data_IF_310104985934
#
_entry.id   IF_310104985934
#
_cell.length_a   1.000
_cell.length_b   1.000
_cell.length_c   1.000
_cell.angle_alpha   90.00
_cell.angle_beta   90.00
_cell.angle_gamma   90.00
#
_symmetry.space_group_name_H-M   'P 1'
#
loop_
_entity.id
_entity.type
_entity.pdbx_description
1 polymer ?
#
# COMPACT_ATOMS: atom_id res chain seq x y z
N UNK A 1 -1.98 -31.70 -67.48
CA UNK A 1 -3.16 -31.34 -66.75
C UNK A 1 -2.64 -32.10 -65.20
N UNK A 2 -3.07 -31.00 -64.45
CA UNK A 2 -4.03 -30.24 -63.95
C UNK A 2 -4.91 -30.35 -62.62
N UNK A 3 -4.81 -29.36 -61.67
CA UNK A 3 -5.98 -29.82 -60.37
C UNK A 3 -4.98 -29.86 -59.06
N UNK A 4 -4.95 -28.34 -59.13
CA UNK A 4 -4.80 -28.06 -57.55
C UNK A 4 -6.37 -27.90 -56.65
N UNK A 5 -6.52 -28.57 -55.51
CA UNK A 5 -8.06 -28.25 -55.24
C UNK A 5 -7.99 -27.76 -53.09
N UNK A 6 -8.09 -26.27 -53.62
CA UNK A 6 -8.67 -25.30 -52.44
C UNK A 6 -9.76 -26.16 -51.48
N UNK A 7 -9.70 -25.92 -50.49
CA UNK A 7 -10.33 -25.98 -49.35
C UNK A 7 -10.74 -24.45 -48.64
N UNK A 8 -11.95 -24.15 -49.33
CA UNK A 8 -12.21 -22.35 -48.27
C UNK A 8 -13.10 -23.04 -47.33
N UNK A 9 -12.88 -21.47 -46.21
CA UNK A 9 -13.60 -21.15 -45.32
C UNK A 9 -15.19 -21.46 -45.47
N UNK A 10 -15.67 -22.08 -44.69
CA UNK A 10 -17.68 -22.22 -44.40
C UNK A 10 -17.32 -21.40 -43.22
N UNK A 11 -18.21 -20.24 -43.38
CA UNK A 11 -18.82 -19.13 -42.06
C UNK A 11 -19.91 -19.97 -41.38
N UNK A 12 -19.78 -20.32 -40.23
CA UNK A 12 -20.93 -20.62 -39.51
C UNK A 12 -21.33 -19.34 -38.37
N UNK A 13 -22.57 -18.87 -38.84
CA UNK A 13 -23.11 -17.84 -37.72
C UNK A 13 -24.37 -18.94 -37.01
N UNK A 14 -23.87 -19.12 -35.61
CA UNK A 14 -25.01 -19.51 -34.84
C UNK A 14 -24.15 -18.73 -33.19
N UNK A 15 -25.19 -17.73 -33.38
CA UNK A 15 -25.23 -17.16 -31.95
C UNK A 15 -25.02 -17.91 -30.55
N UNK A 16 -24.59 -17.60 -29.87
CA UNK A 16 -24.29 -18.28 -28.69
C UNK A 16 -25.47 -17.66 -27.70
N UNK A 17 -26.42 -16.96 -27.79
CA UNK A 17 -27.08 -16.49 -26.78
C UNK A 17 -27.30 -16.89 -25.30
N UNK A 18 -26.54 -16.68 -24.25
CA UNK A 18 -26.13 -17.28 -23.12
C UNK A 18 -27.63 -16.52 -22.48
N UNK A 19 -28.44 -16.61 -22.83
CA UNK A 19 -29.95 -16.41 -21.92
C UNK A 19 -29.41 -16.55 -20.22
N UNK A 20 -29.69 -15.19 -19.58
CA UNK A 20 -29.31 -15.00 -18.48
C UNK A 20 -30.65 -15.69 -17.62
N UNK A 21 -30.83 -16.75 -17.45
CA UNK A 21 -31.51 -17.36 -16.13
C UNK A 21 -31.70 -16.75 -15.02
N UNK A 22 -32.82 -15.72 -14.81
CA UNK A 22 -33.17 -14.96 -14.05
C UNK A 22 -33.78 -16.13 -12.78
N UNK A 23 -34.65 -16.80 -13.17
CA UNK A 23 -35.10 -17.82 -12.51
C UNK A 23 -34.43 -18.40 -11.39
N UNK A 24 -33.69 -19.00 -11.79
CA UNK A 24 -32.38 -20.01 -11.53
C UNK A 24 -31.91 -19.13 -10.26
N UNK A 25 -31.12 -18.07 -10.35
CA UNK A 25 -30.76 -17.31 -9.95
C UNK A 25 -31.83 -16.89 -8.52
N UNK A 26 -32.85 -16.43 -8.40
CA UNK A 26 -34.08 -16.50 -7.96
C UNK A 26 -33.95 -17.95 -6.82
N UNK A 27 -33.93 -18.30 -7.42
CA UNK A 27 -34.05 -19.83 -6.36
C UNK A 27 -33.18 -20.31 -5.71
N UNK A 28 -31.49 -19.74 -6.36
CA UNK A 28 -30.72 -20.25 -4.97
C UNK A 28 -30.15 -18.98 -4.62
N UNK A 29 -30.15 -17.53 -4.99
CA UNK A 29 -29.61 -16.47 -4.00
C UNK A 29 -31.05 -15.72 -3.51
N UNK A 30 -30.82 -16.74 -2.12
CA UNK A 30 -31.53 -16.20 -0.74
C UNK A 30 -30.87 -14.41 -0.13
N UNK A 31 -31.93 -13.21 -0.28
CA UNK A 31 -31.43 -12.15 0.40
C UNK A 31 -31.10 -12.63 1.41
N UNK A 32 -29.52 -11.71 1.90
CA UNK A 32 -28.84 -12.47 3.21
C UNK A 32 -29.52 -11.36 4.43
N UNK A 33 -30.73 -11.28 4.67
CA UNK A 33 -31.50 -10.12 4.95
C UNK A 33 -31.34 -10.92 6.62
N UNK A 34 -30.99 -11.94 7.08
CA UNK A 34 -31.16 -12.92 8.59
C UNK A 34 -29.94 -12.66 9.26
N UNK A 35 -29.07 -12.24 8.74
CA UNK A 35 -27.71 -12.10 9.26
C UNK A 35 -28.07 -11.80 10.64
N UNK A 36 -27.53 -12.01 11.53
CA UNK A 36 -27.81 -10.72 12.71
C UNK A 36 -26.65 -9.79 13.17
N UNK A 37 -27.43 -8.23 12.68
CA UNK A 37 -26.37 -7.42 13.11
C UNK A 37 -25.33 -7.46 13.80
N UNK A 38 -24.40 -7.95 13.40
CA UNK A 38 -22.95 -7.00 14.48
C UNK A 38 -23.13 -6.70 15.42
N UNK A 39 -22.61 -6.65 16.66
CA UNK A 39 -22.62 -5.43 17.90
C UNK A 39 -22.37 -4.37 17.33
N UNK A 40 -22.44 -3.29 18.12
CA UNK A 40 -22.23 -1.98 18.08
C UNK A 40 -20.91 -2.42 18.74
N UNK A 41 -19.49 -1.42 17.75
CA UNK A 41 -18.25 -1.96 18.11
C UNK A 41 -18.62 -0.72 19.55
N UNK A 42 -17.97 -1.35 20.43
CA UNK A 42 -18.01 -0.01 21.41
C UNK A 42 -16.36 0.02 21.83
N UNK A 43 -15.06 0.10 20.41
CA UNK A 43 -13.98 0.75 20.18
C UNK A 43 -14.03 1.95 20.27
N UNK A 44 -13.58 2.65 20.56
CA UNK A 44 -12.97 4.40 20.05
C UNK A 44 -12.20 4.20 19.12
N UNK A 45 -12.62 3.70 17.81
CA UNK A 45 -12.14 4.08 16.54
C UNK A 45 -11.06 5.53 16.18
N UNK A 46 -9.92 4.75 16.18
CA UNK A 46 -8.90 5.86 16.11
C UNK A 46 -8.86 6.22 14.12
N UNK A 47 -10.10 6.46 13.95
CA UNK A 47 -10.11 7.24 12.67
C UNK A 47 -10.14 8.60 12.62
N UNK A 48 -9.11 9.33 13.68
CA UNK A 48 -8.47 10.13 14.03
C UNK A 48 -6.69 10.59 13.63
N UNK A 49 -6.77 9.20 13.25
CA UNK A 49 -5.68 8.62 12.90
C UNK A 49 -5.36 8.62 11.14
N UNK A 50 -6.24 9.10 10.54
CA UNK A 50 -5.62 9.64 9.02
C UNK A 50 -4.96 10.95 9.24
N UNK A 51 -3.74 10.54 8.10
CA UNK A 51 -2.86 11.52 7.87
C UNK A 51 -3.38 12.88 7.52
N UNK A 52 -3.62 14.20 8.39
CA UNK A 52 -3.97 15.10 8.09
C UNK A 52 -3.01 16.22 7.17
N UNK A 53 -2.98 15.54 5.99
CA UNK A 53 -1.44 16.57 5.31
C UNK A 53 -2.38 17.62 5.05
N UNK A 54 -1.54 18.84 6.46
CA UNK A 54 -1.83 20.16 6.73
C UNK A 54 -1.13 20.66 5.39
N UNK A 55 -0.86 20.58 4.62
CA UNK A 55 -0.69 21.71 3.08
C UNK A 55 -0.60 23.07 4.01
N UNK A 56 0.51 23.29 4.93
CA UNK A 56 0.52 24.76 4.83
C UNK A 56 1.20 25.18 3.45
N UNK A 57 0.93 26.23 3.50
CA UNK A 57 1.50 27.22 1.93
C UNK A 57 2.76 27.52 1.63
N UNK A 58 3.54 26.28 2.01
CA UNK A 58 5.16 26.51 1.76
C UNK A 58 5.71 25.43 0.84
N UNK A 59 5.90 25.97 -0.51
CA UNK A 59 6.94 25.25 -1.09
C UNK A 59 6.57 24.51 -2.15
N UNK A 60 6.30 25.45 -3.44
CA UNK A 60 6.09 24.70 -5.07
C UNK A 60 7.01 23.50 -5.34
N UNK A 61 8.36 23.55 -4.36
CA UNK A 61 9.71 22.22 -4.76
C UNK A 61 9.07 21.15 -3.96
N UNK A 62 8.28 21.39 -2.86
CA UNK A 62 7.97 20.06 -2.17
C UNK A 62 6.80 19.44 -3.01
N UNK A 63 5.93 19.87 -3.89
CA UNK A 63 4.76 19.64 -4.91
C UNK A 63 5.72 18.52 -5.62
N UNK A 64 6.71 18.71 -5.78
CA UNK A 64 7.13 18.09 -7.01
C UNK A 64 7.67 16.50 -7.04
N UNK A 65 7.96 16.36 -5.76
CA UNK A 65 8.45 15.50 -5.47
C UNK A 65 7.28 14.29 -5.07
N UNK A 66 5.88 14.76 -4.86
CA UNK A 66 5.11 13.94 -4.25
C UNK A 66 4.59 12.67 -4.67
N UNK A 67 4.51 13.33 -6.35
CA UNK A 67 4.19 11.95 -7.42
C UNK A 67 5.07 10.47 -7.15
N UNK A 68 6.33 11.50 -7.40
CA UNK A 68 7.39 10.30 -7.33
C UNK A 68 8.04 9.31 -6.05
N UNK A 69 7.66 9.88 -5.27
CA UNK A 69 7.55 10.07 -4.01
C UNK A 69 6.33 9.09 -3.73
N UNK A 70 4.74 9.28 -4.08
CA UNK A 70 4.09 7.97 -3.69
C UNK A 70 4.14 6.55 -4.39
N UNK A 71 4.90 6.90 -5.83
CA UNK A 71 5.12 5.85 -6.70
C UNK A 71 6.01 4.90 -6.12
N UNK A 72 7.64 5.27 -5.81
CA UNK A 72 8.33 4.62 -5.13
C UNK A 72 8.14 3.66 -3.77
N UNK A 73 7.04 4.47 -2.64
CA UNK A 73 6.90 4.13 -1.98
C UNK A 73 5.56 3.06 -2.05
N UNK A 74 4.85 2.87 -3.06
CA UNK A 74 4.21 1.50 -3.62
C UNK A 74 5.13 0.28 -4.17
N UNK A 75 6.22 0.85 -4.81
CA UNK A 75 7.37 -0.16 -5.59
C UNK A 75 8.02 -1.03 -4.04
N UNK A 76 8.15 -0.73 -2.91
CA UNK A 76 8.59 -1.46 -2.01
C UNK A 76 8.28 -2.81 -1.78
N UNK A 77 8.77 -4.10 -2.29
CA UNK A 77 8.52 -5.52 -2.12
C UNK A 77 8.07 -6.04 -1.14
N UNK A 78 6.80 -6.62 -1.24
CA UNK A 78 5.97 -7.03 -0.56
C UNK A 78 6.33 -7.63 0.16
N UNK A 79 6.26 -7.41 1.79
CA UNK A 79 6.70 -8.49 2.87
C UNK A 79 8.55 -7.99 3.28
N UNK A 80 8.96 -7.10 2.54
CA UNK A 80 10.18 -6.83 2.86
C UNK A 80 10.21 -5.98 4.13
N UNK A 81 9.42 -5.33 4.47
CA UNK A 81 8.73 -4.81 6.07
C UNK A 81 7.65 -5.14 6.51
N UNK A 82 7.03 -5.23 7.81
CA UNK A 82 5.60 -4.84 7.55
C UNK A 82 4.86 -3.54 8.45
N UNK A 83 6.14 -2.67 8.20
CA UNK A 83 5.74 -0.89 8.16
C UNK A 83 5.29 -0.68 7.48
N UNK A 84 4.29 0.07 7.11
CA UNK A 84 3.66 1.07 5.60
C UNK A 84 5.06 1.90 5.69
N UNK A 85 5.04 2.17 4.13
CA UNK A 85 5.98 3.45 3.61
C UNK A 85 5.26 4.59 4.34
N UNK A 86 6.22 5.14 4.44
CA UNK A 86 6.00 6.87 4.83
C UNK A 86 6.04 7.29 3.40
N UNK A 87 5.08 8.21 2.49
CA UNK A 87 5.54 8.84 1.22
C UNK A 87 5.98 9.84 1.58
N UNK A 88 5.75 10.83 2.52
CA UNK A 88 6.31 11.93 3.49
C UNK A 88 8.18 11.54 3.76
N UNK A 89 7.76 10.53 3.98
CA UNK A 89 9.80 10.03 4.81
C UNK A 89 10.51 10.32 2.78
N UNK A 90 9.70 9.47 1.72
CA UNK A 90 10.44 9.52 0.78
C UNK A 90 10.85 10.43 -0.21
N UNK A 91 9.48 11.28 0.39
CA UNK A 91 9.41 12.88 -0.23
C UNK A 91 10.38 13.75 0.26
N UNK A 92 10.93 14.22 1.77
CA UNK A 92 11.81 14.51 2.03
C UNK A 92 13.01 14.17 1.51
N UNK A 93 13.28 12.66 1.56
CA UNK A 93 14.24 11.84 0.75
C UNK A 93 14.97 12.63 -0.37
N UNK A 94 13.73 12.75 -1.10
CA UNK A 94 13.95 12.90 -2.81
C UNK A 94 14.03 14.61 -3.00
N UNK A 95 13.55 15.55 -2.05
CA UNK A 95 14.20 17.01 -1.76
C UNK A 95 15.48 17.21 -1.50
N UNK A 96 16.05 16.32 -0.58
CA UNK A 96 17.70 16.55 0.03
C UNK A 96 17.74 15.88 -1.25
N UNK A 97 17.60 14.85 -2.22
CA UNK A 97 18.89 14.36 -3.15
C UNK A 97 18.77 14.91 -4.06
N UNK A 98 17.94 15.92 -4.35
CA UNK A 98 17.07 16.45 -5.59
C UNK A 98 18.01 16.15 -7.17
N UNK A 99 17.83 14.80 -7.17
CA UNK A 99 17.94 14.05 -8.39
C UNK A 99 17.14 14.53 -9.83
N UNK A 100 17.93 14.53 -11.28
CA UNK A 100 16.75 14.62 -11.93
C UNK A 100 15.93 13.48 -11.98
N UNK A 101 14.79 13.48 -12.96
CA UNK A 101 13.63 12.63 -12.91
C UNK A 101 13.93 11.46 -13.59
N UNK A 102 14.87 11.48 -14.64
CA UNK A 102 15.45 10.06 -15.68
C UNK A 102 16.75 9.06 -14.39
N UNK A 103 17.30 9.74 -13.26
CA UNK A 103 17.58 8.68 -12.09
C UNK A 103 17.22 8.49 -11.38
N UNK A 104 15.80 9.30 -11.12
CA UNK A 104 14.89 8.57 -10.33
C UNK A 104 14.04 7.55 -10.44
N UNK A 105 13.86 7.47 -11.93
CA UNK A 105 13.18 6.78 -12.96
C UNK A 105 13.74 5.40 -13.14
N UNK A 106 15.63 5.37 -13.16
CA UNK A 106 16.02 3.98 -13.08
C UNK A 106 16.35 3.65 -11.55
N UNK A 107 16.05 4.35 -10.40
CA UNK A 107 15.62 3.58 -9.34
C UNK A 107 14.29 2.93 -9.24
N UNK A 108 13.27 3.48 -9.83
CA UNK A 108 11.89 2.64 -10.28
C UNK A 108 12.27 1.72 -11.12
N UNK A 109 13.61 1.63 -11.53
CA UNK A 109 13.31 0.00 -12.31
C UNK A 109 13.88 -0.84 -11.70
N UNK A 110 15.17 0.11 -11.36
CA UNK A 110 15.71 -1.09 -10.02
C UNK A 110 14.86 -1.71 -9.03
N UNK A 111 13.73 -1.09 -8.29
CA UNK A 111 12.81 -1.40 -7.49
C UNK A 111 11.98 -2.43 -7.74
N UNK A 112 11.27 -2.28 -9.32
CA UNK A 112 10.29 -3.21 -10.17
C UNK A 112 11.38 -4.47 -10.39
N UNK A 113 12.70 -4.47 -10.86
CA UNK A 113 13.54 -5.31 -11.03
C UNK A 113 13.53 -6.73 -9.40
N UNK A 114 13.41 -6.12 -8.08
CA UNK A 114 13.45 -7.07 -7.33
C UNK A 114 12.79 -8.21 -6.87
N UNK A 115 12.83 -9.21 -7.00
CA UNK A 115 12.42 -10.36 -6.23
C UNK A 115 11.53 -10.95 -4.99
N UNK A 116 11.06 -11.75 -4.87
CA UNK A 116 10.65 -12.15 -3.47
C UNK A 116 11.83 -12.98 -2.90
N UNK A 117 12.97 -13.28 -3.78
CA UNK A 117 14.46 -13.98 -2.58
C UNK A 117 14.96 -12.91 -2.07
N UNK A 118 15.04 -11.16 -3.24
CA UNK A 118 15.54 -10.35 -1.87
C UNK A 118 14.82 -10.17 -0.92
N UNK A 119 13.69 -9.79 -0.84
CA UNK A 119 12.65 -9.69 0.13
C UNK A 119 12.98 -10.35 1.17
N UNK A 120 13.10 -12.23 0.90
CA UNK A 120 13.67 -12.82 1.96
C UNK A 120 15.10 -12.72 2.74
N UNK A 121 15.91 -12.63 1.43
CA UNK A 121 17.44 -12.45 1.87
C UNK A 121 17.41 -11.32 3.14
N UNK A 122 17.24 -10.10 2.71
CA UNK A 122 17.24 -8.89 3.18
C UNK A 122 16.93 -9.05 4.27
N UNK A 123 15.39 -9.34 4.95
CA UNK A 123 14.63 -9.39 6.02
C UNK A 123 15.22 -10.68 7.15
N UNK A 124 16.07 -11.56 6.22
CA UNK A 124 16.83 -12.80 7.01
C UNK A 124 18.22 -12.00 7.99
N UNK A 125 18.62 -11.05 7.05
CA UNK A 125 20.16 -10.72 7.41
C UNK A 125 20.35 -9.48 7.74
N UNK A 126 19.06 -8.61 7.34
CA UNK A 126 19.19 -6.98 7.43
C UNK A 126 19.84 -6.88 8.92
N UNK A 127 21.14 -6.32 9.27
CA UNK A 127 21.89 -5.47 10.43
C UNK A 127 20.82 -4.63 10.98
N UNK A 128 20.28 -5.16 12.34
CA UNK A 128 19.78 -4.48 13.28
C UNK A 128 20.46 -3.40 14.21
N UNK A 129 20.20 -2.14 14.44
CA UNK A 129 20.78 -1.64 15.27
C UNK A 129 20.99 -1.87 16.67
N UNK A 130 22.34 -2.37 17.25
CA UNK A 130 23.11 -2.87 18.70
C UNK A 130 23.40 -1.80 19.28
N UNK A 131 22.51 -0.47 19.17
CA UNK A 131 23.09 0.55 20.08
C UNK A 131 23.01 0.11 21.56
N UNK A 132 24.66 -0.38 22.16
CA UNK A 132 24.79 -0.64 23.58
C UNK A 132 25.15 -1.69 24.00
N UNK A 133 25.33 -2.66 22.95
CA UNK A 133 25.78 -4.10 23.10
C UNK A 133 27.06 -4.17 23.21
N UNK A 134 28.18 -4.15 24.61
CA UNK A 134 29.20 -4.24 24.44
C UNK A 134 29.70 -6.04 23.65
N UNK A 135 30.96 -5.69 22.64
CA UNK A 135 31.54 -6.58 22.26
C UNK A 135 31.75 -7.89 23.19
N UNK A 136 31.13 -8.74 23.71
CA UNK A 136 31.31 -9.64 24.90
C UNK A 136 32.10 -10.81 24.46
N UNK A 137 33.32 -10.27 24.24
CA UNK A 137 34.39 -11.39 24.32
C UNK A 137 34.26 -12.47 25.23
N UNK A 138 33.58 -12.90 26.18
CA UNK A 138 33.64 -13.73 27.08
C UNK A 138 32.65 -14.76 27.04
N UNK A 139 33.03 -16.19 26.77
CA UNK A 139 32.72 -17.21 26.84
C UNK A 139 31.87 -17.47 28.65
N UNK A 140 31.18 -16.72 28.93
CA UNK A 140 30.65 -17.22 30.25
C UNK A 140 29.38 -16.81 30.18
N UNK A 141 28.05 -17.65 30.26
CA UNK A 141 26.79 -17.42 29.94
C UNK A 141 25.88 -16.43 29.49
N UNK A 142 24.53 -16.86 29.07
CA UNK A 142 23.69 -16.19 28.51
C UNK A 142 23.50 -14.21 29.10
N UNK A 143 24.00 -13.26 28.95
CA UNK A 143 23.32 -12.20 29.68
C UNK A 143 22.22 -11.95 28.90
N UNK A 144 21.36 -11.72 29.52
CA UNK A 144 19.78 -10.66 29.53
C UNK A 144 19.10 -10.59 28.57
N UNK A 145 18.19 -10.50 28.20
CA UNK A 145 17.36 -10.59 26.54
C UNK A 145 17.86 -8.74 26.15
N UNK A 146 18.95 -8.60 25.81
CA UNK A 146 18.83 -7.40 25.39
C UNK A 146 17.88 -6.81 24.01
N UNK A 147 17.23 -6.01 23.99
CA UNK A 147 16.38 -5.67 23.06
C UNK A 147 16.83 -5.80 22.07
N UNK A 148 17.05 -6.52 21.19
CA UNK A 148 17.22 -6.94 19.45
C UNK A 148 16.01 -5.86 19.05
N UNK A 149 15.96 -4.52 18.52
CA UNK A 149 15.28 -3.87 17.41
C UNK A 149 14.99 -5.33 16.19
N UNK A 150 13.60 -5.53 16.50
CA UNK A 150 13.16 -6.85 15.75
C UNK A 150 13.10 -6.21 14.61
N UNK A 151 13.47 -6.90 12.86
CA UNK A 151 13.50 -6.86 11.98
C UNK A 151 11.96 -5.76 11.30
N UNK A 152 10.86 -5.64 12.14
CA UNK A 152 9.87 -5.17 11.79
C UNK A 152 9.85 -3.66 11.98
N UNK A 153 10.38 -3.78 13.05
CA UNK A 153 10.89 -2.17 13.42
C UNK A 153 12.02 -1.39 12.68
N UNK A 154 12.34 -1.82 11.11
CA UNK A 154 13.05 -1.12 10.92
C UNK A 154 12.14 -0.26 9.22
N UNK A 155 12.36 1.01 9.16
CA UNK A 155 11.79 1.93 7.82
C UNK A 155 12.37 1.37 6.83
N UNK A 156 11.42 0.67 6.17
CA UNK A 156 11.59 0.17 4.58
C UNK A 156 12.12 1.13 3.89
N UNK A 157 11.64 2.39 3.64
CA UNK A 157 12.45 3.94 2.42
C UNK A 157 13.96 3.41 2.53
N UNK A 158 14.59 2.68 3.11
CA UNK A 158 16.12 2.23 3.41
C UNK A 158 16.45 1.74 1.74
N UNK A 159 15.48 1.02 1.54
CA UNK A 159 15.57 0.49 0.31
C UNK A 159 15.68 1.00 -1.29
N UNK A 160 14.59 2.00 -0.63
CA UNK A 160 14.32 3.60 -1.81
C UNK A 160 15.53 4.07 -2.09
N UNK A 161 16.26 4.27 -0.84
CA UNK A 161 17.84 4.87 -0.16
C UNK A 161 18.48 4.52 -1.07
N UNK A 162 18.78 2.71 -1.00
CA UNK A 162 19.72 2.30 -1.73
C UNK A 162 19.71 2.34 -2.98
N UNK A 163 18.16 2.29 -3.61
CA UNK A 163 17.92 2.54 -4.88
C UNK A 163 18.56 3.68 -5.59
N UNK A 164 18.15 4.74 -4.75
CA UNK A 164 18.40 5.96 -5.27
C UNK A 164 19.71 6.06 -5.21
N UNK A 165 20.50 5.55 -4.41
CA UNK A 165 21.89 5.86 -4.53
C UNK A 165 22.58 5.10 -5.45
N UNK A 166 22.23 4.22 -5.93
CA UNK A 166 23.17 3.07 -7.16
C UNK A 166 22.58 3.89 -8.37
N UNK A 167 21.42 4.14 -8.98
CA UNK A 167 20.90 5.16 -10.12
C UNK A 167 21.95 6.24 -10.21
N UNK A 168 22.15 6.88 -8.83
CA UNK A 168 23.02 7.93 -9.05
C UNK A 168 24.98 7.81 -9.11
N UNK A 169 24.74 6.58 -8.39
CA UNK A 169 26.34 6.48 -8.65
C UNK A 169 26.47 5.98 -10.11
N UNK A 170 25.77 4.92 -10.83
CA UNK A 170 25.41 4.62 -12.00
C UNK A 170 25.96 5.50 -13.17
N UNK A 171 24.77 6.51 -13.19
CA UNK A 171 24.68 8.04 -13.99
C UNK A 171 26.05 8.79 -13.99
N UNK A 172 26.43 9.43 -12.18
CA UNK A 172 27.43 10.33 -12.01
C UNK A 172 28.67 9.83 -12.49
N UNK A 173 28.84 8.97 -11.92
CA UNK A 173 30.49 8.20 -12.02
C UNK A 173 30.87 8.90 -11.12
N UNK A 174 30.10 9.78 -9.78
CA UNK A 174 31.04 10.47 -8.51
C UNK A 174 30.97 8.64 -7.62
N UNK A 175 31.85 8.90 -6.72
CA UNK A 175 32.17 8.19 -5.40
C UNK A 175 32.13 8.72 -4.23
N UNK A 176 30.61 9.34 -4.01
CA UNK A 176 30.26 9.90 -2.80
C UNK A 176 30.38 8.67 -1.55
N UNK A 177 30.88 9.10 -0.45
CA UNK A 177 30.73 7.80 0.47
C UNK A 177 29.46 7.07 1.17
N UNK A 178 29.12 6.75 1.20
CA UNK A 178 27.94 5.79 2.13
C UNK A 178 27.23 6.91 3.09
N UNK A 179 28.43 6.89 4.06
CA UNK A 179 28.28 8.44 5.12
C UNK A 179 27.34 9.51 4.76
N UNK A 180 27.66 9.91 3.18
CA UNK A 180 26.93 11.19 2.87
C UNK A 180 25.61 11.01 2.54
N UNK A 181 25.64 9.42 2.08
CA UNK A 181 23.66 9.15 1.96
C UNK A 181 23.17 9.03 2.62
N UNK A 182 23.51 7.95 3.94
CA UNK A 182 22.94 8.11 5.01
C UNK A 182 22.42 9.14 6.35
N UNK A 183 23.69 10.08 5.82
CA UNK A 183 23.48 11.62 6.57
C UNK A 183 22.73 12.53 5.34
N UNK A 184 23.03 12.74 4.26
CA UNK A 184 22.39 13.63 3.20
C UNK A 184 21.08 13.77 3.16
N UNK A 185 21.04 12.10 2.95
CA UNK A 185 19.54 12.12 1.92
C UNK A 185 18.51 10.74 2.84
N UNK A 186 19.25 10.41 3.75
CA UNK A 186 18.81 9.72 4.46
C UNK A 186 19.00 10.02 5.94
N UNK A 187 18.72 11.05 6.44
CA UNK A 187 19.13 12.46 7.51
C UNK A 187 19.15 11.23 9.03
N UNK A 188 20.34 10.41 8.68
CA UNK A 188 20.66 9.88 9.75
C UNK A 188 19.88 8.88 10.56
N UNK A 189 18.58 8.06 9.63
CA UNK A 189 17.87 7.21 10.49
C UNK A 189 18.03 6.06 10.09
N UNK A 190 19.42 5.79 9.35
CA UNK A 190 20.08 4.73 9.25
C UNK A 190 21.56 4.73 9.26
N UNK A 191 21.92 3.41 9.59
CA UNK A 191 23.43 3.26 9.64
C UNK A 191 24.32 3.49 8.65
N UNK A 192 25.44 3.44 7.88
CA UNK A 192 26.70 2.96 7.27
C UNK A 192 26.15 1.55 7.19
N UNK A 193 26.31 1.06 7.87
CA UNK A 193 26.53 -0.89 7.96
C UNK A 193 25.14 -1.34 6.83
N UNK A 194 23.96 -0.70 7.49
CA UNK A 194 22.14 -1.26 6.71
C UNK A 194 22.43 -0.26 5.29
N UNK A 195 22.80 0.84 5.28
CA UNK A 195 22.84 1.34 3.62
C UNK A 195 23.48 0.51 3.00
N UNK A 196 24.70 0.45 3.51
CA UNK A 196 25.65 -0.86 2.25
C UNK A 196 24.86 -2.15 2.72
N UNK A 197 24.78 -3.39 3.72
CA UNK A 197 24.25 -4.21 3.29
C UNK A 197 23.17 -3.82 2.82
N UNK A 198 22.22 -3.28 2.39
CA UNK A 198 20.95 -3.14 1.54
C UNK A 198 21.39 -2.79 0.19
N UNK A 199 22.21 -2.21 0.18
CA UNK A 199 23.04 -2.19 -1.64
C UNK A 199 23.36 -3.40 -2.11
N UNK A 200 24.47 -3.65 -1.03
CA UNK A 200 24.75 -5.01 -1.69
C UNK A 200 23.62 -6.11 -2.21
N UNK A 201 22.33 -6.38 -1.40
CA UNK A 201 21.37 -7.12 -1.36
C UNK A 201 20.51 -6.58 -2.51
N UNK A 202 20.35 -5.57 -3.11
CA UNK A 202 20.07 -4.80 -4.41
C UNK A 202 20.76 -5.43 -5.54
N UNK A 203 22.00 -5.29 -5.57
CA UNK A 203 22.62 -5.34 -6.42
C UNK A 203 23.00 -7.25 -6.42
N UNK A 204 22.82 -7.77 -5.68
CA UNK A 204 22.93 -9.47 -6.02
C UNK A 204 22.01 -9.49 -6.51
N UNK A 205 20.93 -9.34 -5.82
CA UNK A 205 19.47 -9.34 -6.55
C UNK A 205 19.30 -9.22 -7.74
N UNK A 206 19.94 -7.88 -8.97
CA UNK A 206 19.82 -7.70 -10.10
C UNK A 206 21.37 -8.62 -10.66
N UNK A 207 22.56 -9.29 -9.53
CA UNK A 207 22.94 -10.24 -10.67
C UNK A 207 24.45 -8.80 -11.39
N UNK A 208 24.66 -8.09 -10.60
CA UNK A 208 25.20 -6.82 -10.92
C UNK A 208 25.28 -6.25 -12.04
N UNK A 209 24.20 -6.34 -12.47
CA UNK A 209 23.66 -5.68 -14.18
C UNK A 209 22.70 -4.68 -14.06
N UNK A 210 23.24 -3.27 -13.82
CA UNK A 210 22.33 -2.11 -14.06
C UNK A 210 22.14 -1.81 -15.32
N UNK A 211 23.06 -1.65 -16.13
CA UNK A 211 23.03 -1.21 -17.39
C UNK A 211 21.77 -1.44 -18.31
N UNK A 212 21.24 -2.65 -18.18
CA UNK A 212 19.76 -3.48 -19.10
C UNK A 212 18.68 -2.29 -18.79
N UNK A 213 19.04 -2.18 -17.39
CA UNK A 213 17.35 -1.01 -16.51
C UNK A 213 17.99 0.50 -17.26
N UNK A 214 18.85 0.73 -17.92
CA UNK A 214 19.32 2.40 -18.42
C UNK A 214 18.71 2.04 -19.67
N UNK A 215 17.68 1.67 -20.22
CA UNK A 215 17.01 1.92 -21.32
C UNK A 215 16.30 2.81 -21.43
N UNK A 216 16.12 3.31 -22.50
CA UNK A 216 15.55 4.81 -23.01
C UNK A 216 14.07 4.24 -22.60
N UNK A 217 13.35 3.74 -23.41
CA UNK A 217 12.16 2.82 -22.93
C UNK A 217 11.60 2.55 -22.01
N UNK A 218 12.55 1.26 -21.04
CA UNK A 218 12.29 1.38 -19.73
C UNK A 218 12.39 2.61 -18.54
N UNK A 219 13.06 4.03 -18.99
CA UNK A 219 13.36 5.30 -18.71
C UNK A 219 11.67 5.73 -19.03
N UNK A 220 11.32 6.49 -19.97
CA UNK A 220 10.19 6.45 -20.65
C UNK A 220 9.18 6.10 -19.91
N UNK A 221 8.87 4.75 -19.57
CA UNK A 221 7.71 4.24 -18.99
C UNK A 221 7.46 4.27 -17.52
N UNK A 222 8.37 4.68 -17.09
CA UNK A 222 8.77 4.65 -15.47
C UNK A 222 8.51 5.90 -15.28
N UNK A 223 8.88 7.42 -16.04
CA UNK A 223 8.47 8.55 -16.00
C UNK A 223 7.23 8.98 -16.10
N UNK A 224 6.73 7.94 -16.85
CA UNK A 224 5.45 8.02 -17.17
C UNK A 224 4.35 7.21 -16.22
N UNK A 225 4.74 6.56 -15.36
CA UNK A 225 4.08 6.04 -14.52
C UNK A 225 4.20 6.74 -12.82
N UNK A 226 5.65 7.39 -12.78
CA UNK A 226 5.12 8.77 -11.32
C UNK A 226 4.57 9.13 -11.72
N UNK A 227 4.33 9.87 -13.10
CA UNK A 227 3.60 11.18 -13.32
C UNK A 227 1.65 10.49 -13.19
N UNK A 228 1.65 9.15 -14.04
CA UNK A 228 0.41 8.96 -13.74
C UNK A 228 0.15 8.85 -11.86
N UNK A 229 0.77 8.18 -11.25
CA UNK A 229 0.70 8.46 -9.58
C UNK A 229 0.66 9.70 -8.96
N UNK A 230 0.88 10.89 -9.81
CA UNK A 230 0.85 12.05 -9.31
C UNK A 230 -0.65 12.53 -9.20
N UNK A 231 -1.04 12.20 -10.48
CA UNK A 231 -2.11 12.31 -11.07
C UNK A 231 -3.34 12.38 -10.04
N UNK A 232 -3.34 10.50 -9.80
CA UNK A 232 -3.60 9.88 -9.07
C UNK A 232 -4.59 10.72 -7.76
N UNK A 233 -3.60 11.11 -7.16
CA UNK A 233 -3.21 12.24 -5.51
C UNK A 233 -3.79 13.18 -5.55
N UNK A 234 -3.54 13.68 -6.75
CA UNK A 234 -4.42 15.14 -7.08
C UNK A 234 -6.19 14.96 -6.76
N UNK A 235 -6.15 13.54 -7.55
CA UNK A 235 -7.99 13.34 -7.55
C UNK A 235 -8.21 13.26 -6.80
N UNK A 236 -7.58 12.04 -5.74
CA UNK A 236 -7.80 11.98 -3.84
C UNK A 236 -8.16 12.87 -3.32
N UNK A 237 -7.29 13.90 -3.46
CA UNK A 237 -7.50 15.14 -2.92
C UNK A 237 -8.52 15.76 -3.16
N UNK A 238 -9.33 15.94 -4.86
CA UNK A 238 -10.27 16.89 -4.59
C UNK A 238 -11.67 16.05 -4.42
N UNK A 239 -11.49 14.46 -4.70
CA UNK A 239 -12.45 13.85 -3.98
C UNK A 239 -13.06 14.09 -2.45
N UNK A 240 -11.95 14.32 -1.43
CA UNK A 240 -12.25 14.42 -0.63
C UNK A 240 -12.18 15.66 0.03
N UNK A 241 -12.26 16.65 -0.67
CA UNK A 241 -12.86 17.86 -0.04
C UNK A 241 -14.17 18.65 -1.05
N UNK A 242 -14.76 17.76 -1.34
CA UNK A 242 -16.08 18.10 -2.09
C UNK A 242 -16.88 17.84 -0.97
N UNK A 243 -16.78 17.62 0.45
CA UNK A 243 -17.46 16.81 1.38
C UNK A 243 -18.00 17.62 2.58
N UNK A 244 -17.35 18.93 2.38
CA UNK A 244 -17.43 19.46 3.27
C UNK A 244 -17.47 21.35 2.65
N UNK A 245 -18.31 21.76 1.68
CA UNK A 245 -19.26 22.92 1.84
C UNK A 245 -20.67 22.86 0.65
N UNK A 246 -21.38 23.59 1.36
CA UNK A 246 -22.70 23.44 0.97
C UNK A 246 -23.32 24.82 0.15
N UNK A 247 -23.02 24.05 -1.52
CA UNK A 247 -23.43 25.11 -2.50
C UNK A 247 -24.15 24.32 -3.34
N UNK A 248 -25.68 24.55 -3.09
CA UNK A 248 -26.52 24.21 -4.44
C UNK A 248 -26.12 23.88 -5.86
N UNK A 249 -26.08 22.33 -6.02
CA UNK A 249 -26.53 22.37 -7.50
C UNK A 249 -27.17 21.64 -7.79
N UNK A 250 -28.78 21.72 -8.24
CA UNK A 250 -29.87 21.53 -8.89
C UNK A 250 -29.60 20.51 -10.06
N UNK A 251 -30.03 19.24 -8.92
CA UNK A 251 -29.94 18.36 -10.50
C UNK A 251 -31.40 17.50 -10.10
N UNK A 252 -32.03 18.43 -11.26
CA UNK A 252 -33.72 17.69 -11.38
C UNK A 252 -33.28 16.07 -11.60
N UNK A 253 -34.01 15.15 -10.46
CA UNK A 253 -34.17 13.60 -10.90
C UNK A 253 -35.31 13.65 -10.87
N UNK A 254 -36.51 13.28 -11.74
CA UNK A 254 -38.08 12.72 -11.83
C UNK A 254 -38.26 12.15 -10.40
N UNK A 255 -39.43 12.83 -9.75
CA UNK A 255 -40.19 11.98 -8.98
C UNK A 255 -40.50 10.51 -8.91
N UNK A 256 -40.14 9.57 -8.32
CA UNK A 256 -40.78 8.21 -8.41
C UNK A 256 -41.56 8.37 -7.08
N UNK A 257 -42.75 8.74 -6.70
CA UNK A 257 -43.72 8.66 -5.84
C UNK A 257 -44.25 7.14 -5.03
N UNK A 258 -43.09 7.00 -4.15
CA UNK A 258 -43.10 6.23 -2.77
C UNK A 258 -44.17 6.40 -1.73
N UNK A 259 -44.90 6.63 -1.59
CA UNK A 259 -45.98 6.89 -0.77
C UNK A 259 -45.03 6.02 0.92
N UNK A 260 -44.35 7.16 1.40
CA UNK A 260 -43.82 6.82 3.21
C UNK A 260 -44.98 7.37 4.09
N UNK A 261 -45.70 6.67 4.49
CA UNK A 261 -46.81 6.92 5.72
C UNK A 261 -45.56 6.71 7.07
N UNK A 262 -45.93 8.01 7.57
CA UNK A 262 -45.13 8.69 9.19
C UNK A 262 -46.05 8.74 9.96
N UNK A 263 -45.93 7.14 10.83
CA UNK A 263 -46.57 6.89 11.96
C UNK A 263 -46.13 7.80 12.76
N UNK A 264 -46.65 9.04 13.46
CA UNK A 264 -46.71 9.37 14.77
C UNK A 264 -46.56 8.60 15.70
N UNK A 265 -45.36 8.16 16.37
CA UNK A 265 -45.31 7.92 17.61
C UNK A 265 -43.69 7.76 17.88
N UNK A 266 -43.16 8.51 18.74
CA UNK A 266 -42.37 8.74 20.10
C UNK A 266 -42.67 7.73 20.74
N UNK A 267 -41.20 6.38 20.71
CA UNK A 267 -40.73 5.83 21.92
C UNK A 267 -39.84 4.83 21.00
N UNK A 268 -38.61 5.44 21.57
CA UNK A 268 -37.54 4.78 22.20
C UNK A 268 -37.41 3.94 23.47
N UNK A 269 -37.53 2.70 23.43
CA UNK A 269 -37.55 1.60 24.21
C UNK A 269 -37.38 -0.02 23.42
N UNK A 270 -37.24 -0.92 22.92
CA UNK A 270 -37.67 -2.17 23.30
C UNK A 270 -38.06 -2.53 24.34
N UNK A 271 -38.92 -3.22 24.72
CA UNK A 271 -39.71 -3.68 26.42
C UNK A 271 -38.83 -4.46 26.66
N UNK A 272 -38.96 -4.77 27.91
CA UNK A 272 -37.83 -5.97 28.61
C UNK A 272 -38.62 -7.18 28.25
N UNK A 273 -38.18 -8.29 27.69
CA UNK A 273 -38.49 -9.65 27.71
C UNK A 273 -39.05 -10.38 29.01
N UNK A 274 -40.08 -11.24 29.03
CA UNK A 274 -40.67 -11.65 30.11
C UNK A 274 -39.71 -13.36 30.67
N UNK A 275 -39.32 -13.12 32.35
CA UNK A 275 -38.48 -14.78 32.19
C UNK A 275 -39.77 -15.74 32.25
N UNK A 276 -39.88 -16.52 31.62
CA UNK A 276 -40.65 -17.99 32.12
C UNK A 276 -39.68 -18.47 32.93
N UNK A 277 -40.06 -18.49 34.52
CA UNK A 277 -39.39 -19.56 35.06
C UNK A 277 -40.68 -20.56 34.76
N UNK A 278 -39.74 -21.95 34.70
CA UNK A 278 -40.43 -23.10 34.70
C UNK A 278 -39.84 -23.48 37.06
N UNK A 279 -41.54 -23.43 37.39
CA UNK A 279 -41.33 -24.17 38.84
C UNK A 279 -41.98 -25.70 38.59
N UNK A 280 -41.19 -26.72 38.11
CA UNK A 280 -41.51 -27.85 38.51
C UNK A 280 -42.12 -28.38 39.93
N UNK A 281 -43.48 -28.69 40.09
CA UNK A 281 -43.99 -29.30 41.13
C UNK A 281 -42.98 -29.80 42.25
N UNK A 282 -43.31 -30.04 43.52
CA UNK A 282 -43.66 -30.87 43.98
C UNK A 282 -44.30 -31.01 45.91
N UNK A 283 -45.63 -31.51 45.52
CA UNK A 283 -46.61 -31.70 46.55
C UNK A 283 -46.41 -32.57 47.74
N UNK A 284 -46.67 -31.69 48.98
CA UNK A 284 -46.33 -32.45 50.58
C UNK A 284 -47.40 -32.57 51.24
N UNK A 285 -48.58 -33.41 50.84
CA UNK A 285 -49.78 -33.54 51.80
C UNK A 285 -49.49 -34.59 53.37
N UNK A 286 -49.85 -34.33 54.43
CA UNK A 286 -49.91 -34.70 56.03
C UNK A 286 -50.87 -35.80 55.69
#
# INVERSE_FOLDING_TARGET
MGHTKSFSVAVAPAEDDFEFDESYFRQFYKPLSNLPTPPPSTRNSSASQSPRMSVDDTDGSNSQFLGPAAHLARMLPPGASFITPSILTVQQMLTRANLPMDIIALAVCILDSLNSKFSRSWRVAFPLNRIGQPASKRHTLPSAPSHATHINSVFPEIIILAALMIADKFVEDLQSPTQYFASTWGNNLWTCEQVNFTERCIMESLGYRILPLWDPALIKQARHDIEMARRELIQETSTRNVGEDGSSRKHFKSMSSGHAVVGLGLQLTPAATPDSERATSFDHQI
#
